data_IF_425150908543
#
_entry.id   IF_425150908543
#
_cell.length_a   1.000
_cell.length_b   1.000
_cell.length_c   1.000
_cell.angle_alpha   90.00
_cell.angle_beta   90.00
_cell.angle_gamma   90.00
#
_symmetry.space_group_name_H-M   'P 1'
#
loop_
_entity.id
_entity.type
_entity.pdbx_description
1 polymer ?
#
# COMPACT_ATOMS: atom_id res chain seq x y z
N UNK A 1 -0.91 50.34 -10.13
CA UNK A 1 0.66 49.54 -9.34
C UNK A 1 -0.15 48.19 -8.65
N UNK A 2 -0.34 47.38 -9.06
CA UNK A 2 -0.70 45.90 -8.71
C UNK A 2 0.09 45.38 -7.45
N UNK A 3 -0.11 45.05 -6.50
CA UNK A 3 0.03 44.57 -5.55
C UNK A 3 0.51 43.12 -5.79
N UNK A 4 1.53 42.94 -5.95
CA UNK A 4 1.98 41.22 -6.00
C UNK A 4 2.10 40.68 -4.48
N UNK A 5 0.60 39.92 -4.82
CA UNK A 5 0.18 38.92 -3.65
C UNK A 5 1.49 37.61 -3.68
N UNK A 6 2.10 37.71 -1.85
CA UNK A 6 2.75 36.47 -2.15
C UNK A 6 2.21 35.09 -1.90
N UNK A 7 1.68 34.19 -2.86
CA UNK A 7 1.04 32.77 -2.50
C UNK A 7 1.62 32.31 -1.79
N UNK A 8 2.67 32.29 -0.65
CA UNK A 8 3.01 31.33 0.19
C UNK A 8 2.43 31.03 1.16
N UNK A 9 1.35 30.29 1.34
CA UNK A 9 0.93 29.65 2.55
C UNK A 9 1.78 29.86 4.02
N UNK A 10 2.88 29.26 3.96
CA UNK A 10 3.75 29.85 5.39
C UNK A 10 3.43 30.75 6.41
N UNK A 11 3.48 32.21 5.35
CA UNK A 11 3.66 33.33 5.91
C UNK A 11 2.11 33.70 6.69
N UNK A 12 1.07 32.98 6.60
CA UNK A 12 -0.52 33.61 6.78
C UNK A 12 -0.40 33.21 8.07
N UNK A 13 -0.02 33.48 9.23
CA UNK A 13 0.32 33.22 10.37
C UNK A 13 -1.18 33.61 11.24
N UNK A 14 -2.18 34.66 10.64
CA UNK A 14 -3.62 34.91 10.69
C UNK A 14 -4.85 34.06 10.00
N UNK A 15 -4.65 33.29 9.26
CA UNK A 15 -5.34 32.55 8.51
C UNK A 15 -5.94 31.99 9.50
N UNK A 16 -7.35 31.38 9.53
CA UNK A 16 -7.93 30.79 10.09
C UNK A 16 -7.37 29.09 9.91
N UNK A 17 -7.36 28.04 10.57
CA UNK A 17 -6.64 26.97 10.39
C UNK A 17 -8.09 26.29 9.50
N UNK A 18 -7.88 26.02 8.38
CA UNK A 18 -8.68 24.63 7.38
C UNK A 18 -9.14 23.79 7.92
N UNK A 19 -10.21 24.04 8.76
CA UNK A 19 -11.13 22.74 8.97
C UNK A 19 -11.89 22.06 8.37
N UNK A 20 -11.62 20.58 7.87
CA UNK A 20 -12.28 19.73 7.09
C UNK A 20 -13.37 19.60 7.47
N UNK A 21 -14.83 19.37 7.10
CA UNK A 21 -16.08 19.75 7.38
C UNK A 21 -16.87 18.70 6.41
N UNK A 22 -16.06 18.45 5.55
CA UNK A 22 -17.04 17.40 4.44
C UNK A 22 -17.38 16.21 4.63
N UNK A 23 -16.05 15.32 5.79
CA UNK A 23 -15.77 14.11 6.19
C UNK A 23 -16.26 14.34 7.52
N UNK A 24 -17.61 13.37 7.47
CA UNK A 24 -17.92 13.16 9.07
C UNK A 24 -17.85 11.96 9.72
N UNK A 25 -17.15 11.13 8.64
CA UNK A 25 -16.28 9.58 9.87
C UNK A 25 -15.62 8.79 8.75
N UNK A 26 -14.53 8.31 9.04
CA UNK A 26 -13.76 7.44 8.38
C UNK A 26 -13.46 6.08 9.10
N UNK A 27 -13.59 4.85 8.50
CA UNK A 27 -13.43 3.61 8.96
C UNK A 27 -12.82 2.75 7.75
N UNK A 28 -11.84 1.46 8.42
CA UNK A 28 -11.50 0.74 7.29
C UNK A 28 -12.35 -0.58 7.53
N UNK A 29 -12.70 -0.49 5.91
CA UNK A 29 -13.05 -1.75 5.40
C UNK A 29 -12.54 -2.99 5.20
N UNK A 30 -12.52 -4.31 5.66
CA UNK A 30 -11.58 -5.32 5.04
C UNK A 30 -12.60 -6.11 4.21
N UNK A 31 -11.25 -6.56 3.13
CA UNK A 31 -12.18 -6.76 1.63
C UNK A 31 -10.92 -8.33 1.66
N UNK A 32 -11.37 -9.56 1.47
CA UNK A 32 -10.98 -10.54 1.40
C UNK A 32 -10.36 -11.11 -0.19
N UNK A 33 -8.94 -11.36 -0.41
CA UNK A 33 -9.17 -12.41 -1.62
C UNK A 33 -10.64 -13.31 -2.48
N UNK A 34 -10.75 -13.32 -4.08
CA UNK A 34 -11.88 -13.57 -4.30
C UNK A 34 -11.45 -15.13 -4.22
N UNK A 35 -10.65 -15.75 -4.50
CA UNK A 35 -9.91 -17.25 -4.30
C UNK A 35 -9.18 -17.29 -3.26
N UNK A 36 -9.24 -19.05 -2.58
CA UNK A 36 -8.28 -19.23 -1.83
C UNK A 36 -6.89 -18.92 -2.19
N UNK A 37 -5.62 -18.96 -1.19
CA UNK A 37 -4.27 -18.48 -1.72
C UNK A 37 -4.03 -20.32 -1.69
N UNK A 38 -3.21 -19.78 -3.25
CA UNK A 38 -2.19 -21.42 -3.39
C UNK A 38 -0.85 -20.86 -3.64
N UNK A 39 0.30 -21.27 -3.71
CA UNK A 39 1.73 -20.96 -3.81
C UNK A 39 1.72 -20.55 -5.46
N UNK A 40 1.01 -20.70 -6.11
CA UNK A 40 1.36 -20.41 -7.98
C UNK A 40 0.23 -19.00 -8.23
N UNK A 41 -0.93 -18.94 -7.78
CA UNK A 41 -1.85 -17.96 -8.14
C UNK A 41 -1.54 -16.39 -7.59
N UNK A 42 -2.29 -15.84 -9.02
CA UNK A 42 -2.49 -14.32 -8.85
C UNK A 42 -3.50 -14.29 -7.27
N UNK A 43 -3.56 -13.56 -6.49
CA UNK A 43 -4.10 -12.87 -5.21
C UNK A 43 -4.98 -11.76 -5.81
N UNK A 44 -6.14 -12.12 -6.50
CA UNK A 44 -7.32 -10.85 -6.65
C UNK A 44 -8.27 -10.26 -5.92
N UNK A 45 -8.12 -9.36 -5.30
CA UNK A 45 -8.93 -8.63 -4.77
C UNK A 45 -9.94 -7.78 -5.89
N UNK A 46 -11.65 -7.68 -5.62
CA UNK A 46 -12.70 -7.19 -6.44
C UNK A 46 -12.84 -6.41 -5.28
N UNK A 47 -12.94 -4.88 -5.72
CA UNK A 47 -13.37 -3.56 -3.96
C UNK A 47 -14.73 -2.88 -5.30
N UNK A 48 -15.81 -3.68 -3.93
CA UNK A 48 -17.41 -2.82 -5.11
C UNK A 48 -17.68 -1.76 -4.47
N UNK A 49 -18.18 -0.59 -5.03
CA UNK A 49 -18.56 0.56 -4.21
C UNK A 49 -19.61 0.38 -2.91
N UNK A 50 -19.29 0.94 -2.15
CA UNK A 50 -20.01 1.09 -1.08
C UNK A 50 -20.90 2.75 -1.30
N UNK A 51 -22.30 2.32 -1.10
CA UNK A 51 -23.05 3.21 -1.85
C UNK A 51 -23.51 4.44 -1.08
N UNK A 52 -23.04 4.39 -0.12
CA UNK A 52 -22.88 5.59 1.16
C UNK A 52 -21.64 6.33 1.15
N UNK A 53 -20.60 5.61 0.92
CA UNK A 53 -19.37 6.16 1.41
C UNK A 53 -18.14 5.91 0.07
N UNK A 54 -17.17 6.69 -0.08
CA UNK A 54 -15.74 6.77 -0.69
C UNK A 54 -14.72 5.97 -0.08
N UNK A 55 -14.28 5.22 -1.47
CA UNK A 55 -12.70 4.80 -1.10
C UNK A 55 -11.73 5.93 -0.57
N UNK A 56 -11.02 6.23 0.42
CA UNK A 56 -9.94 6.60 0.33
C UNK A 56 -8.66 6.27 -0.18
N UNK A 57 -8.59 6.14 -1.42
CA UNK A 57 -7.33 5.30 -2.42
C UNK A 57 -5.96 5.81 -1.69
N UNK A 58 -5.69 7.04 -1.23
CA UNK A 58 -4.48 7.05 0.05
C UNK A 58 -4.51 6.03 0.84
N UNK A 59 -5.34 5.90 1.40
CA UNK A 59 -5.00 4.81 2.68
C UNK A 59 -5.63 3.35 2.24
N UNK A 60 -5.33 2.49 1.43
CA UNK A 60 -4.92 1.39 0.76
C UNK A 60 -4.06 0.43 1.93
N UNK A 61 -4.52 -0.52 2.80
CA UNK A 61 -3.40 -1.49 3.63
C UNK A 61 -3.26 -2.63 2.92
N UNK A 62 -2.21 -3.65 2.63
CA UNK A 62 -2.56 -4.96 2.48
C UNK A 62 -1.98 -5.77 3.91
N UNK A 63 -2.97 -6.42 4.27
CA UNK A 63 -2.79 -6.99 5.44
C UNK A 63 -1.99 -8.67 4.85
N UNK A 64 -1.12 -8.92 5.30
CA UNK A 64 -0.51 -10.17 5.21
C UNK A 64 -0.33 -10.99 6.40
N UNK A 65 -0.99 -12.21 6.99
CA UNK A 65 -0.68 -13.37 7.55
C UNK A 65 0.06 -14.51 6.87
N UNK A 66 1.58 -14.47 7.28
CA UNK A 66 1.95 -15.39 6.78
C UNK A 66 2.62 -16.31 8.00
N UNK A 67 3.15 -17.80 7.46
CA UNK A 67 3.70 -18.40 8.59
C UNK A 67 5.26 -19.06 7.73
N UNK A 68 6.33 -18.75 8.51
CA UNK A 68 7.65 -19.36 8.02
C UNK A 68 7.59 -21.06 8.33
N UNK A 69 7.76 -21.68 7.64
CA UNK A 69 8.65 -22.88 7.63
C UNK A 69 9.73 -23.78 6.84
N UNK A 70 10.24 -24.64 7.42
CA UNK A 70 11.32 -25.49 6.16
C UNK A 70 10.76 -25.28 5.15
N UNK A 71 11.80 -25.98 3.75
CA UNK A 71 11.34 -26.60 3.02
C UNK A 71 11.02 -27.58 2.99
N UNK A 72 11.15 -28.38 4.44
CA UNK A 72 10.21 -29.91 4.19
C UNK A 72 8.76 -29.55 5.10
N UNK A 73 8.60 -28.33 4.79
CA UNK A 73 7.00 -28.24 5.77
C UNK A 73 7.36 -28.15 7.75
N UNK A 74 8.62 -28.07 8.09
CA UNK A 74 8.76 -28.69 9.58
C UNK A 74 8.47 -26.60 10.31
N UNK A 75 8.64 -27.34 11.37
CA UNK A 75 8.74 -25.56 12.05
C UNK A 75 10.35 -25.63 12.77
N UNK A 76 10.40 -24.45 12.28
CA UNK A 76 11.90 -24.05 12.77
C UNK A 76 11.95 -24.43 14.32
N UNK A 77 13.26 -24.74 15.17
CA UNK A 77 13.46 -24.91 16.31
C UNK A 77 14.27 -23.33 16.52
N UNK A 78 14.85 -23.90 18.16
CA UNK A 78 15.49 -22.50 18.56
C UNK A 78 17.06 -22.81 18.39
N UNK A 79 17.52 -24.26 17.52
CA UNK A 79 18.57 -24.24 17.10
C UNK A 79 18.72 -23.60 15.49
N UNK A 80 17.92 -23.24 15.06
CA UNK A 80 17.59 -23.18 13.75
C UNK A 80 17.99 -21.50 13.00
N UNK A 81 19.25 -21.15 12.97
CA UNK A 81 20.04 -19.68 12.34
C UNK A 81 19.03 -18.84 11.14
N UNK A 82 17.46 -18.92 11.22
CA UNK A 82 16.71 -18.42 9.94
C UNK A 82 15.71 -17.20 10.88
N UNK A 83 15.77 -15.79 9.37
CA UNK A 83 14.69 -14.90 9.74
C UNK A 83 14.21 -14.82 8.23
N UNK A 84 14.03 -13.74 8.78
CA UNK A 84 13.17 -13.37 6.99
C UNK A 84 14.11 -12.22 6.30
N UNK A 85 14.07 -11.90 5.34
CA UNK A 85 15.06 -11.30 4.47
C UNK A 85 14.21 -9.66 4.69
N UNK A 86 15.23 -8.70 4.02
CA UNK A 86 14.91 -6.98 4.74
C UNK A 86 14.13 -7.53 3.36
N UNK A 87 13.18 -6.36 3.47
CA UNK A 87 11.86 -5.49 3.38
C UNK A 87 10.71 -7.15 2.32
N UNK A 88 10.73 -8.25 2.98
CA UNK A 88 9.45 -9.24 2.76
C UNK A 88 8.77 -8.74 1.77
N UNK A 89 7.63 -8.12 2.43
CA UNK A 89 6.61 -7.50 2.40
C UNK A 89 6.49 -7.07 0.51
N UNK A 90 7.93 -6.58 0.71
CA UNK A 90 7.82 -5.43 -1.20
C UNK A 90 8.07 -6.93 -2.02
N UNK A 91 9.35 -7.62 -1.31
CA UNK A 91 10.01 -8.91 -2.40
C UNK A 91 9.03 -10.24 -2.64
N UNK A 92 7.67 -10.35 -1.57
CA UNK A 92 7.00 -11.14 -2.21
C UNK A 92 6.34 -11.28 -3.49
N UNK A 93 6.11 -10.32 -3.73
CA UNK A 93 5.09 -10.38 -5.14
C UNK A 93 5.90 -9.91 -6.09
N UNK A 94 6.07 -10.48 -6.97
CA UNK A 94 6.82 -10.49 -8.49
C UNK A 94 6.03 -9.71 -9.39
N UNK A 95 4.28 -9.10 -9.15
CA UNK A 95 3.86 -8.31 -10.02
C UNK A 95 2.64 -7.51 -9.48
N UNK A 96 2.15 -6.32 -9.77
CA UNK A 96 1.32 -5.99 -9.05
C UNK A 96 0.22 -5.05 -10.34
N UNK A 97 -1.00 -5.07 -10.27
CA UNK A 97 -1.99 -4.66 -11.52
C UNK A 97 -2.71 -3.89 -10.90
N UNK A 98 -3.42 -3.09 -10.82
CA UNK A 98 -4.45 -1.93 -10.69
C UNK A 98 -5.67 -1.63 -11.59
N UNK A 99 -6.50 -1.94 -11.79
CA UNK A 99 -8.04 -1.45 -12.43
C UNK A 99 -8.65 -0.98 -12.12
N UNK A 100 -9.68 0.06 -12.66
CA UNK A 100 -10.69 0.90 -12.49
C UNK A 100 -11.82 0.56 -13.67
N UNK A 101 -12.73 -0.04 -13.21
CA UNK A 101 -14.39 -0.50 -14.13
C UNK A 101 -13.22 -0.68 -15.40
N UNK A 102 -12.86 -1.91 -15.46
CA UNK A 102 -12.11 -2.81 -16.60
C UNK A 102 -10.95 -2.19 -17.16
N UNK A 103 -10.90 -1.27 -16.96
CA UNK A 103 -9.92 -0.42 -17.28
C UNK A 103 -8.52 -0.55 -16.79
N UNK A 104 -7.29 -0.99 -16.80
CA UNK A 104 -6.01 -0.90 -16.56
C UNK A 104 -5.40 0.02 -15.96
N UNK A 105 -5.32 0.70 -15.09
CA UNK A 105 -4.81 2.10 -14.61
C UNK A 105 -3.19 2.15 -14.48
N UNK A 106 -2.52 0.91 -14.00
CA UNK A 106 -1.26 0.50 -13.53
C UNK A 106 -1.22 -0.31 -13.46
N UNK A 107 0.08 -1.27 -14.11
CA UNK A 107 1.03 -2.17 -14.26
C UNK A 107 2.31 -2.64 -13.82
N UNK A 108 2.97 -3.26 -12.98
CA UNK A 108 4.14 -3.06 -12.58
C UNK A 108 4.32 -4.60 -12.44
N UNK A 109 5.50 -4.83 -13.78
CA UNK A 109 5.92 -6.28 -13.56
C UNK A 109 7.39 -5.97 -13.08
N UNK A 110 8.23 -6.81 -12.52
CA UNK A 110 9.29 -7.24 -11.81
C UNK A 110 9.05 -6.18 -10.61
N UNK A 111 7.86 -6.59 -9.75
CA UNK A 111 7.87 -5.54 -9.01
C UNK A 111 8.87 -5.99 -7.70
N UNK A 112 9.39 -6.85 -7.67
CA UNK A 112 9.96 -6.75 -6.12
C UNK A 112 11.30 -6.15 -6.38
N UNK A 113 11.72 -6.60 -7.98
CA UNK A 113 13.09 -5.61 -8.13
C UNK A 113 12.96 -4.20 -8.47
N UNK A 114 12.12 -3.76 -8.98
CA UNK A 114 12.20 -2.08 -8.92
C UNK A 114 12.03 -1.58 -7.46
N UNK A 115 11.41 -2.22 -6.29
CA UNK A 115 11.17 -1.79 -5.29
C UNK A 115 12.34 -2.04 -4.38
N UNK A 116 12.66 -2.91 -4.35
CA UNK A 116 14.11 -3.38 -4.03
C UNK A 116 15.25 -2.36 -4.22
N UNK A 117 15.74 -1.89 -5.62
CA UNK A 117 16.23 -1.53 -5.64
C UNK A 117 16.02 0.52 -5.47
N UNK A 118 14.69 0.36 -5.37
CA UNK A 118 13.99 1.92 -5.16
C UNK A 118 14.52 2.52 -3.70
N UNK A 119 14.11 1.31 -2.65
CA UNK A 119 14.36 1.44 -1.24
C UNK A 119 15.34 1.75 -0.78
N UNK A 120 16.54 0.91 -1.68
CA UNK A 120 18.37 0.80 -1.42
C UNK A 120 18.77 2.42 -2.11
N UNK A 121 18.20 3.06 -3.23
CA UNK A 121 18.90 4.04 -3.84
C UNK A 121 18.16 5.09 -3.13
N UNK A 122 16.91 5.41 -2.68
CA UNK A 122 16.54 6.56 -2.79
C UNK A 122 15.88 6.57 -0.70
N UNK A 123 16.61 5.55 -0.08
CA UNK A 123 16.52 5.70 1.09
C UNK A 123 16.35 6.74 2.43
N UNK A 124 17.75 7.98 1.47
CA UNK A 124 17.91 9.33 2.18
C UNK A 124 17.28 10.30 1.97
N UNK A 125 15.83 10.23 1.41
CA UNK A 125 14.69 11.15 1.23
C UNK A 125 13.38 10.69 2.62
N UNK A 126 14.20 11.05 3.82
CA UNK A 126 12.77 10.52 4.88
C UNK A 126 12.95 11.49 5.26
#
# INVERSE_FOLDING_TARGET
>A
MEKCYCPKSELELFSPEKIQLAIDSSSFVEIHPIASISDSSTIEFQITGLGDAYFDLSHVLLNIQAKNLKADESAFTTADNCGPINYLSNTMFSECHISLNDRQLSSESNYAYKTDLQSMLFHSES
#
